data_IF_082553504891
#
_entry.id   IF_082553504891
#
_cell.length_a   1.000
_cell.length_b   1.000
_cell.length_c   1.000
_cell.angle_alpha   90.00
_cell.angle_beta   90.00
_cell.angle_gamma   90.00
#
_symmetry.space_group_name_H-M   'P 1'
#
loop_
_entity.id
_entity.type
_entity.pdbx_description
1 polymer ?
#
# COMPACT_ATOMS: atom_id res chain seq x y z
N UNK A 1 -21.70 8.36 -8.44
CA UNK A 1 -21.12 9.47 -7.72
C UNK A 1 -20.10 9.32 -7.47
N UNK A 2 -19.42 10.72 -7.23
CA UNK A 2 -17.88 10.74 -6.95
C UNK A 2 -17.78 10.65 -5.25
N UNK A 3 -17.03 9.43 -4.31
CA UNK A 3 -16.59 9.79 -3.51
C UNK A 3 -14.83 10.81 -2.99
N UNK A 4 -14.96 11.03 -2.13
CA UNK A 4 -14.14 12.20 -1.29
C UNK A 4 -14.40 11.33 0.51
N UNK A 5 -12.54 10.41 0.50
CA UNK A 5 -12.40 10.20 1.96
C UNK A 5 -11.10 10.97 2.71
N UNK A 6 -11.65 11.27 3.27
CA UNK A 6 -10.58 12.43 4.35
C UNK A 6 -10.32 11.34 5.58
N UNK A 7 -9.12 11.17 6.22
CA UNK A 7 -8.20 10.24 7.36
C UNK A 7 -7.23 11.50 7.91
N UNK A 8 -7.51 11.87 8.69
CA UNK A 8 -6.66 11.93 9.78
C UNK A 8 -6.07 10.62 11.04
N UNK A 9 -4.71 10.83 10.83
CA UNK A 9 -3.99 9.91 11.72
C UNK A 9 -3.18 10.47 12.58
N UNK A 10 -3.22 10.66 14.06
CA UNK A 10 -1.64 10.84 14.77
C UNK A 10 -1.61 9.54 14.86
N UNK A 11 0.18 9.62 15.13
CA UNK A 11 0.44 8.12 15.68
C UNK A 11 1.98 8.62 16.20
N UNK A 12 2.13 7.96 17.00
CA UNK A 12 3.18 7.88 18.23
C UNK A 12 3.86 6.54 17.78
N UNK A 13 4.94 6.32 17.70
CA UNK A 13 5.74 5.04 17.97
C UNK A 13 6.98 5.32 18.84
N UNK A 14 7.48 4.32 19.86
CA UNK A 14 8.15 4.49 20.49
C UNK A 14 8.79 2.57 20.35
N UNK A 15 10.20 2.20 20.33
CA UNK A 15 10.78 1.21 20.31
C UNK A 15 11.90 1.19 21.37
N UNK A 16 11.80 0.27 22.31
CA UNK A 16 12.87 0.40 23.62
C UNK A 16 13.52 -0.94 23.35
N UNK A 17 15.05 -0.81 22.80
CA UNK A 17 15.94 -1.55 22.70
C UNK A 17 16.64 -2.91 23.75
N UNK A 18 15.97 -2.24 24.79
CA UNK A 18 16.11 -3.40 26.11
C UNK A 18 17.53 -2.84 26.22
N UNK A 19 18.34 -3.87 26.13
CA UNK A 19 19.60 -4.65 26.36
C UNK A 19 20.56 -4.24 25.21
N UNK A 20 20.54 -3.59 24.18
CA UNK A 20 20.79 -3.06 22.79
C UNK A 20 20.56 -1.60 22.55
N UNK A 21 21.18 -1.01 21.88
CA UNK A 21 21.58 0.72 21.26
C UNK A 21 20.97 0.51 20.08
N UNK A 22 20.16 1.20 19.87
CA UNK A 22 19.81 2.10 18.34
C UNK A 22 20.97 2.00 17.36
N UNK A 23 20.91 2.51 16.02
CA UNK A 23 22.02 3.20 15.22
C UNK A 23 22.94 4.44 15.87
N UNK A 24 22.01 5.30 16.42
CA UNK A 24 22.49 6.40 17.37
C UNK A 24 22.75 6.38 18.37
N UNK A 25 23.18 4.87 18.94
CA UNK A 25 23.18 5.12 20.63
C UNK A 25 22.67 5.41 21.47
N UNK A 26 21.19 5.77 21.39
CA UNK A 26 20.03 5.02 22.28
C UNK A 26 19.69 3.91 22.67
N UNK A 27 19.05 3.79 23.72
CA UNK A 27 18.33 2.68 24.32
C UNK A 27 16.90 2.64 23.71
N UNK A 28 16.69 3.88 23.22
CA UNK A 28 15.42 3.87 22.66
C UNK A 28 15.40 4.47 20.94
N UNK A 29 14.05 4.16 20.34
CA UNK A 29 13.88 5.11 19.02
C UNK A 29 12.17 5.62 19.29
N UNK A 30 12.04 6.42 18.68
CA UNK A 30 10.60 7.15 18.80
C UNK A 30 10.48 8.16 17.53
N UNK A 31 9.18 8.26 17.54
CA UNK A 31 7.98 9.52 16.21
C UNK A 31 7.34 9.41 16.69
N UNK A 32 6.79 10.79 16.43
CA UNK A 32 5.49 11.33 16.69
C UNK A 32 5.17 12.21 15.89
N UNK A 33 4.15 11.72 14.95
CA UNK A 33 3.46 12.50 13.46
C UNK A 33 2.26 12.53 13.23
N UNK A 34 1.96 13.41 12.32
CA UNK A 34 0.24 13.53 12.08
C UNK A 34 0.38 13.34 10.37
N UNK A 35 -0.50 12.79 10.71
CA UNK A 35 -1.13 12.26 8.87
C UNK A 35 -2.29 13.09 8.44
N UNK A 36 -2.63 13.55 7.69
CA UNK A 36 -3.87 14.15 6.78
C UNK A 36 -3.63 13.44 5.27
N UNK A 37 -4.74 12.96 5.00
CA UNK A 37 -5.13 11.93 3.93
C UNK A 37 -6.72 12.41 2.91
N UNK A 38 -6.44 12.08 1.87
CA UNK A 38 -7.52 13.08 1.05
C UNK A 38 -7.32 12.07 -0.48
N UNK A 39 -8.34 11.09 -0.56
CA UNK A 39 -8.59 10.10 -1.36
C UNK A 39 -10.01 10.90 -2.22
N UNK A 40 -9.93 10.84 -3.76
CA UNK A 40 -11.32 11.15 -4.65
C UNK A 40 -11.14 9.99 -5.25
N UNK A 41 -12.59 9.80 -5.44
CA UNK A 41 -12.50 8.44 -6.60
C UNK A 41 -14.37 9.05 -7.23
N UNK A 42 -13.70 9.24 -8.37
CA UNK A 42 -14.91 9.83 -9.37
C UNK A 42 -15.73 8.61 -9.74
N UNK A 43 -16.79 8.59 -10.36
CA UNK A 43 -17.89 7.79 -10.70
C UNK A 43 -17.43 7.87 -11.92
N UNK A 44 -18.30 6.83 -12.69
CA UNK A 44 -18.00 6.47 -14.22
C UNK A 44 -18.49 7.53 -15.35
N UNK A 45 -18.20 7.67 -16.60
CA UNK A 45 -19.08 8.00 -17.53
C UNK A 45 -19.56 7.12 -18.05
N UNK A 46 -20.70 7.53 -18.78
CA UNK A 46 -22.36 7.16 -19.56
C UNK A 46 -21.70 6.29 -20.73
N UNK A 47 -22.16 5.04 -20.68
CA UNK A 47 -21.87 4.31 -21.87
C UNK A 47 -21.48 2.88 -21.86
N UNK A 48 -21.47 2.80 -22.75
CA UNK A 48 -20.48 0.52 -23.03
C UNK A 48 -19.48 0.64 -22.27
N UNK A 49 -18.81 1.81 -21.99
CA UNK A 49 -17.51 2.01 -21.52
C UNK A 49 -17.57 2.93 -20.55
N UNK A 50 -17.36 2.66 -19.28
CA UNK A 50 -17.52 4.05 -18.11
C UNK A 50 -15.91 4.24 -18.03
N UNK A 51 -15.92 5.78 -18.08
CA UNK A 51 -14.33 6.26 -17.83
C UNK A 51 -14.01 6.96 -16.46
N UNK A 52 -12.93 7.04 -15.73
CA UNK A 52 -12.86 7.92 -14.47
C UNK A 52 -12.01 8.21 -14.05
N UNK A 53 -11.65 8.55 -12.95
CA UNK A 53 -10.03 9.03 -12.38
C UNK A 53 -10.05 8.73 -10.73
N UNK A 54 -9.07 8.25 -10.33
CA UNK A 54 -9.09 8.26 -9.08
C UNK A 54 -7.73 9.58 -8.07
N UNK A 55 -7.44 10.22 -7.52
CA UNK A 55 -6.43 10.85 -7.09
C UNK A 55 -6.63 10.54 -5.40
N UNK A 56 -5.05 11.27 -4.63
CA UNK A 56 -5.24 11.17 -3.94
C UNK A 56 -4.24 12.26 -3.30
N UNK A 57 -4.01 12.70 -2.20
CA UNK A 57 -3.09 13.66 -2.10
C UNK A 57 -2.98 13.67 -0.43
N UNK A 58 -1.48 13.34 0.32
CA UNK A 58 -1.32 12.49 1.63
C UNK A 58 -0.32 14.05 2.12
N UNK A 59 -0.09 14.48 3.18
CA UNK A 59 1.03 15.20 4.29
C UNK A 59 0.92 14.26 5.76
N UNK A 60 2.51 14.25 5.41
CA UNK A 60 2.64 14.03 7.22
C UNK A 60 3.31 15.11 7.59
N UNK A 61 3.07 15.64 9.05
CA UNK A 61 3.75 16.71 9.72
C UNK A 61 4.36 15.84 11.17
N UNK A 62 5.45 16.38 11.12
CA UNK A 62 6.52 15.78 12.68
C UNK A 62 5.91 16.64 13.54
N UNK A 63 5.49 15.75 14.97
CA UNK A 63 5.19 16.39 16.19
C UNK A 63 6.26 16.71 16.80
N UNK A 64 6.92 15.51 17.43
CA UNK A 64 8.03 15.51 17.89
C UNK A 64 8.88 14.27 17.74
N UNK A 65 10.12 14.51 17.24
CA UNK A 65 11.11 13.51 16.58
C UNK A 65 12.00 14.28 16.96
N UNK A 66 13.29 14.30 17.33
CA UNK A 66 14.17 14.93 17.41
C UNK A 66 16.13 13.68 16.53
N UNK A 67 16.99 14.50 16.54
CA UNK A 67 18.03 13.91 16.01
C UNK A 67 18.46 13.22 17.13
N UNK A 68 18.83 12.05 16.73
CA UNK A 68 19.37 10.83 17.83
C UNK A 68 18.06 9.98 18.49
N UNK A 69 16.83 10.41 18.41
CA UNK A 69 15.47 9.74 18.43
C UNK A 69 14.81 8.82 17.59
N UNK A 70 15.53 9.40 16.77
CA UNK A 70 14.47 9.17 14.85
C UNK A 70 15.56 8.10 13.89
N UNK A 71 15.04 7.54 12.78
CA UNK A 71 15.96 7.44 12.48
C UNK A 71 17.07 6.16 12.52
N UNK A 72 16.69 5.73 13.59
CA UNK A 72 18.04 4.97 13.39
C UNK A 72 17.83 3.23 13.44
N UNK A 73 18.14 2.94 12.20
CA UNK A 73 18.64 2.06 11.58
C UNK A 73 17.31 0.92 11.94
N UNK A 74 16.33 1.17 11.22
CA UNK A 74 15.31 -0.08 11.09
C UNK A 74 13.76 -0.07 11.54
N UNK A 75 12.87 0.12 11.01
CA UNK A 75 12.05 -0.58 10.90
C UNK A 75 10.80 1.15 11.57
N UNK A 76 11.17 1.95 12.00
CA UNK A 76 10.04 2.86 12.58
C UNK A 76 9.77 4.00 11.73
N UNK A 77 10.66 4.38 10.29
CA UNK A 77 10.34 5.48 10.16
C UNK A 77 8.89 6.06 10.30
N UNK A 78 8.24 7.24 10.42
CA UNK A 78 7.37 7.97 10.04
C UNK A 78 7.58 8.54 9.29
N UNK A 79 8.84 9.54 9.36
CA UNK A 79 8.26 10.55 8.50
C UNK A 79 10.17 10.06 7.53
N UNK A 80 10.40 10.55 6.37
CA UNK A 80 11.86 10.94 5.42
C UNK A 80 12.32 11.48 6.26
N UNK A 81 13.59 11.33 6.36
CA UNK A 81 15.00 11.64 6.98
C UNK A 81 16.07 12.22 6.08
N UNK A 82 16.52 13.51 6.61
CA UNK A 82 17.77 14.02 5.59
C UNK A 82 18.96 13.39 5.41
N UNK A 83 19.88 13.85 4.80
CA UNK A 83 21.20 13.23 4.60
C UNK A 83 21.89 13.05 5.69
N UNK A 84 21.88 13.81 6.90
CA UNK A 84 22.19 13.79 8.39
C UNK A 84 21.58 13.03 9.40
N UNK A 85 20.34 11.91 9.21
CA UNK A 85 19.83 11.16 9.27
C UNK A 85 18.80 11.98 10.56
N UNK A 86 18.66 13.39 10.20
CA UNK A 86 17.33 13.95 11.34
C UNK A 86 16.41 13.83 10.12
N UNK A 87 15.35 13.88 11.17
CA UNK A 87 13.41 13.65 10.80
C UNK A 87 13.40 15.19 9.64
N UNK A 88 12.54 14.96 8.83
CA UNK A 88 12.12 16.04 8.00
C UNK A 88 10.78 16.53 8.86
N UNK A 89 10.57 17.80 8.59
CA UNK A 89 9.33 18.55 9.21
C UNK A 89 8.39 17.94 8.75
N UNK A 90 7.75 18.11 7.31
CA UNK A 90 6.90 17.60 6.46
C UNK A 90 7.34 16.80 5.19
N UNK A 91 6.19 16.35 4.26
CA UNK A 91 6.32 15.61 3.27
C UNK A 91 4.96 15.39 2.83
N UNK A 92 4.75 15.50 1.36
CA UNK A 92 3.50 15.52 1.04
C UNK A 92 3.90 14.29 0.13
N UNK A 93 2.74 13.52 -0.82
CA UNK A 93 2.73 12.92 -1.37
C UNK A 93 1.49 12.73 -2.01
N UNK A 94 1.36 12.86 -3.35
CA UNK A 94 0.50 13.30 -4.27
C UNK A 94 0.34 12.24 -5.43
N UNK A 95 -0.97 11.37 -5.69
CA UNK A 95 -0.68 10.56 -7.06
C UNK A 95 -2.57 10.46 -7.48
N UNK A 96 -2.60 9.36 -8.41
CA UNK A 96 -3.70 9.48 -9.04
C UNK A 96 -3.67 8.25 -10.05
N UNK A 97 -4.84 7.70 -10.48
CA UNK A 97 -4.98 6.54 -11.30
C UNK A 97 -5.91 6.86 -12.73
N UNK A 98 -5.93 6.52 -13.81
CA UNK A 98 -6.99 6.60 -14.78
C UNK A 98 -8.06 5.15 -14.58
N UNK A 99 -8.99 5.10 -14.39
CA UNK A 99 -9.89 3.66 -14.33
C UNK A 99 -11.25 3.58 -15.63
N UNK A 100 -11.15 2.15 -16.10
CA UNK A 100 -11.77 2.06 -17.24
C UNK A 100 -13.11 1.05 -16.87
N UNK A 101 -14.02 1.17 -16.90
CA UNK A 101 -14.63 0.03 -16.63
C UNK A 101 -15.85 -0.61 -18.11
N UNK A 102 -15.50 -1.76 -18.16
CA UNK A 102 -16.51 -2.77 -19.66
C UNK A 102 -16.96 -3.68 -18.43
N UNK A 103 -18.39 -3.40 -18.95
CA UNK A 103 -19.60 -4.51 -18.30
C UNK A 103 -19.10 -4.79 -16.41
N UNK A 104 -18.42 -6.09 -16.09
CA UNK A 104 -18.21 -6.49 -14.91
C UNK A 104 -16.86 -6.11 -14.50
N UNK A 105 -16.25 -6.14 -15.54
CA UNK A 105 -14.19 -5.24 -15.80
C UNK A 105 -13.98 -4.37 -15.42
N UNK A 106 -13.14 -3.79 -14.18
CA UNK A 106 -12.78 -2.74 -13.79
C UNK A 106 -11.34 -2.60 -14.37
N UNK A 107 -10.23 -1.69 -14.80
CA UNK A 107 -9.32 -1.77 -15.61
C UNK A 107 -8.93 0.07 -14.87
N UNK A 108 -7.68 -0.40 -13.59
CA UNK A 108 -7.24 0.73 -13.28
C UNK A 108 -5.53 1.14 -13.93
N UNK A 109 -5.02 2.35 -14.47
CA UNK A 109 -3.43 2.25 -14.70
C UNK A 109 -3.22 3.49 -13.54
N UNK A 110 -2.01 3.70 -13.05
CA UNK A 110 -1.55 4.47 -12.23
C UNK A 110 -1.07 4.80 -10.76
N UNK A 111 -1.53 4.87 -9.63
CA UNK A 111 -1.20 4.72 -8.73
C UNK A 111 -2.06 4.00 -8.26
N UNK A 112 -2.16 2.66 -7.63
CA UNK A 112 -3.12 1.64 -6.83
C UNK A 112 -2.03 1.74 -5.65
N UNK A 113 -3.87 0.78 -4.80
CA UNK A 113 -3.15 0.41 -3.83
C UNK A 113 -4.19 -1.08 -3.77
N UNK A 114 -2.72 -1.98 -3.85
CA UNK A 114 -3.79 -3.87 -4.08
C UNK A 114 -3.69 -4.29 -3.11
N UNK A 115 -5.02 -5.11 -2.81
CA UNK A 115 -5.54 -5.71 -1.55
C UNK A 115 -5.48 -7.01 -1.90
N UNK A 116 -4.71 -7.98 -1.99
CA UNK A 116 -4.72 -9.39 -2.24
C UNK A 116 -4.23 -10.13 -1.18
N UNK A 117 -4.01 -11.47 -1.20
CA UNK A 117 -3.26 -12.17 0.06
C UNK A 117 -1.68 -12.08 -0.55
N UNK A 118 -1.31 -11.88 -2.37
CA UNK A 118 -0.07 -11.89 -2.25
C UNK A 118 0.79 -11.03 -2.69
N UNK A 119 -0.21 -9.94 -3.24
CA UNK A 119 0.44 -8.41 -3.77
C UNK A 119 -0.54 -7.36 -1.97
N UNK A 120 0.05 -6.89 -1.15
CA UNK A 120 -1.05 -5.94 -0.78
C UNK A 120 -0.57 -4.67 -0.09
N UNK A 121 -0.78 -3.48 -0.44
CA UNK A 121 -0.22 -2.22 0.07
C UNK A 121 -0.25 -2.07 1.87
N UNK A 122 0.88 -1.73 2.33
CA UNK A 122 1.59 -1.40 3.93
C UNK A 122 0.71 -0.25 4.36
N UNK A 123 -0.20 -0.52 5.39
CA UNK A 123 -0.97 0.61 5.97
C UNK A 123 -0.52 0.87 7.72
N UNK A 124 0.61 0.18 8.38
CA UNK A 124 0.87 0.18 9.08
C UNK A 124 1.92 1.15 10.03
N UNK A 125 1.84 2.52 8.99
CA UNK A 125 2.75 3.47 9.13
C UNK A 125 1.71 4.88 9.28
N UNK A 126 2.14 5.62 9.35
CA UNK A 126 1.81 7.50 9.04
C UNK A 126 0.99 7.97 7.94
N UNK A 127 1.25 7.18 6.94
CA UNK A 127 1.04 6.94 5.52
C UNK A 127 0.91 5.81 4.91
N UNK A 128 -0.43 5.23 3.81
CA UNK A 128 0.18 4.38 3.36
C UNK A 128 1.26 3.75 2.12
N UNK A 129 1.69 2.83 2.03
CA UNK A 129 2.20 2.35 0.94
C UNK A 129 1.30 2.67 -0.62
N UNK A 130 2.00 2.45 -1.43
CA UNK A 130 1.11 2.94 -3.09
C UNK A 130 1.94 1.91 -3.85
N UNK A 131 1.20 1.45 -5.11
CA UNK A 131 2.00 0.71 -6.26
C UNK A 131 1.65 1.62 -7.73
N UNK A 132 2.65 1.76 -8.52
CA UNK A 132 2.52 2.48 -9.55
C UNK A 132 2.37 0.99 -10.95
N UNK A 133 0.86 0.99 -11.72
CA UNK A 133 1.15 0.12 -12.73
C UNK A 133 -0.39 0.13 -12.85
N UNK A 134 -0.43 -1.30 -13.40
CA UNK A 134 -2.07 -1.57 -14.32
C UNK A 134 -2.54 -2.85 -13.35
N UNK A 135 -3.98 -2.81 -12.78
CA UNK A 135 -4.41 -3.68 -11.78
C UNK A 135 -6.00 -3.89 -12.85
N UNK A 136 -6.26 -5.53 -12.67
CA UNK A 136 -7.79 -5.29 -13.30
C UNK A 136 -8.39 -5.91 -12.46
N UNK A 137 -9.64 -6.08 -12.14
CA UNK A 137 -10.94 -6.63 -11.27
C UNK A 137 -12.07 -7.26 -12.61
N UNK A 138 -12.82 -8.62 -12.10
CA UNK A 138 -13.18 -9.11 -13.24
C UNK A 138 -14.47 -9.99 -12.10
N UNK A 139 -15.74 -9.09 -11.70
CA UNK A 139 -16.99 -10.28 -11.92
C UNK A 139 -18.00 -10.01 -12.63
N UNK A 140 -17.76 -10.65 -13.36
CA UNK A 140 -18.80 -11.30 -14.63
C UNK A 140 -19.00 -12.58 -14.69
N UNK A 141 -18.52 -13.47 -13.73
CA UNK A 141 -19.16 -14.85 -13.00
C UNK A 141 -19.73 -14.68 -11.66
N UNK A 142 -21.03 -15.45 -11.30
CA UNK A 142 -21.23 -15.13 -10.36
C UNK A 142 -20.22 -15.78 -9.37
N UNK A 143 -20.36 -15.97 -8.10
CA UNK A 143 -19.41 -16.03 -6.74
C UNK A 143 -17.94 -16.21 -7.16
N UNK A 144 -17.50 -15.81 -8.13
CA UNK A 144 -16.25 -15.52 -8.32
C UNK A 144 -15.38 -13.88 -8.82
N UNK A 145 -14.84 -13.63 -8.13
CA UNK A 145 -13.72 -12.54 -8.21
C UNK A 145 -12.39 -13.09 -8.64
N UNK A 146 -12.11 -12.48 -9.89
CA UNK A 146 -10.59 -12.34 -10.89
C UNK A 146 -10.35 -11.21 -10.52
N UNK A 147 -8.67 -11.25 -10.09
CA UNK A 147 -8.05 -10.15 -9.92
C UNK A 147 -6.77 -10.30 -10.47
N UNK A 148 -6.26 -9.12 -11.22
CA UNK A 148 -4.50 -9.42 -11.25
C UNK A 148 -4.31 -7.67 -11.85
N UNK A 149 -2.83 -7.64 -11.81
CA UNK A 149 -2.05 -6.74 -11.90
C UNK A 149 -0.49 -6.69 -12.41
N UNK A 150 -0.23 -5.70 -13.09
CA UNK A 150 1.42 -5.73 -12.96
C UNK A 150 2.06 -4.11 -12.64
N UNK A 151 2.94 -3.91 -11.78
CA UNK A 151 3.22 -3.27 -11.80
C UNK A 151 4.66 -2.70 -11.05
N UNK A 152 4.88 -1.96 -11.32
CA UNK A 152 6.38 -1.33 -12.20
C UNK A 152 7.11 -0.50 -11.05
N UNK A 153 6.56 0.09 -9.92
CA UNK A 153 7.21 0.69 -8.94
C UNK A 153 6.22 0.76 -8.08
N UNK A 154 6.82 1.28 -6.76
CA UNK A 154 6.09 1.16 -5.74
C UNK A 154 6.09 2.46 -4.70
N UNK A 155 5.73 2.87 -3.32
CA UNK A 155 6.25 4.17 -2.93
C UNK A 155 5.80 3.75 -1.48
N UNK A 156 6.70 3.98 -0.46
CA UNK A 156 6.91 3.45 0.99
C UNK A 156 6.46 4.46 1.61
N UNK A 157 6.11 4.36 3.26
CA UNK A 157 4.88 4.93 3.51
C UNK A 157 5.57 6.62 3.88
N UNK A 158 6.93 6.69 4.12
CA UNK A 158 8.17 7.91 4.34
C UNK A 158 8.56 8.41 3.21
N UNK A 159 8.20 8.64 2.45
CA UNK A 159 8.21 9.06 1.06
C UNK A 159 7.73 9.81 -0.09
N UNK A 160 8.06 10.82 -0.29
CA UNK A 160 6.99 11.71 -1.26
C UNK A 160 7.33 11.36 -2.95
N UNK A 161 7.96 10.24 -2.55
CA UNK A 161 7.92 9.87 -4.51
C UNK A 161 7.30 8.73 -4.84
N UNK A 162 6.65 8.50 -5.91
CA UNK A 162 5.60 7.55 -6.10
C UNK A 162 6.12 6.57 -7.20
N UNK A 163 7.39 6.83 -7.64
CA UNK A 163 8.10 6.10 -8.53
C UNK A 163 9.54 5.48 -8.48
N UNK A 164 9.31 4.52 -6.67
CA UNK A 164 10.48 4.06 -6.17
C UNK A 164 10.54 2.56 -6.45
N UNK A 165 11.80 2.10 -6.44
CA UNK A 165 12.13 0.59 -6.38
C UNK A 165 11.19 -0.10 -5.48
N UNK A 166 11.00 -1.47 -5.91
CA UNK A 166 10.55 -2.36 -5.05
C UNK A 166 11.44 -2.79 -3.93
N UNK A 167 10.86 -2.67 -2.65
CA UNK A 167 11.14 -2.90 -1.09
C UNK A 167 10.67 -4.13 -0.86
N UNK A 168 10.98 -4.99 -0.13
CA UNK A 168 10.62 -6.44 0.74
C UNK A 168 10.85 -6.30 2.60
N UNK A 169 10.10 -6.19 2.92
CA UNK A 169 10.70 -6.06 4.48
C UNK A 169 11.83 -7.00 5.15
N UNK A 170 11.82 -7.85 4.48
CA UNK A 170 13.38 -8.44 5.53
C UNK A 170 14.64 -8.82 4.19
N UNK A 171 14.41 -8.33 2.89
CA UNK A 171 15.50 -8.41 1.55
C UNK A 171 15.99 -6.34 1.54
N UNK A 172 15.28 -5.63 1.69
CA UNK A 172 15.75 -4.31 1.74
C UNK A 172 14.72 -4.14 -0.13
N UNK A 173 15.34 -3.07 -0.20
CA UNK A 173 15.56 -2.43 -2.10
C UNK A 173 15.85 -3.68 -3.26
N UNK A 174 14.90 -3.89 -4.07
CA UNK A 174 15.26 -4.99 -4.89
C UNK A 174 14.66 -4.64 -6.48
N UNK A 175 16.04 -4.58 -6.58
CA UNK A 175 16.44 -4.54 -8.50
C UNK A 175 15.58 -5.58 -8.97
N UNK A 176 14.00 -5.14 -9.14
CA UNK A 176 13.39 -5.95 -9.79
C UNK A 176 12.59 -5.15 -10.45
N UNK A 177 11.98 -5.30 -11.81
CA UNK A 177 11.65 -4.53 -13.06
C UNK A 177 10.07 -4.60 -13.12
N UNK A 178 9.92 -5.45 -12.19
CA UNK A 178 8.21 -5.71 -12.29
C UNK A 178 7.83 -6.72 -10.82
N UNK A 179 6.93 -6.73 -10.36
CA UNK A 179 5.92 -7.52 -9.72
C UNK A 179 4.49 -7.91 -10.05
N UNK A 180 4.01 -8.79 -10.52
CA UNK A 180 3.04 -9.04 -11.14
C UNK A 180 1.84 -10.05 -10.26
N UNK A 181 0.88 -9.97 -10.34
CA UNK A 181 -0.07 -11.11 -9.48
C UNK A 181 -1.09 -11.52 -10.32
N UNK A 182 -2.02 -12.34 -9.72
CA UNK A 182 -2.95 -13.01 -10.19
C UNK A 182 -3.80 -13.62 -9.69
N UNK A 183 -5.15 -14.36 -9.24
CA UNK A 183 -5.94 -14.77 -8.64
C UNK A 183 -7.34 -14.59 -8.73
N UNK A 184 -8.11 -15.49 -7.52
CA UNK A 184 -9.23 -14.80 -7.90
C UNK A 184 -9.87 -15.40 -5.98
N UNK A 185 -11.02 -15.32 -5.60
CA UNK A 185 -11.82 -15.64 -5.05
C UNK A 185 -12.94 -16.64 -5.33
N UNK A 186 -13.84 -17.38 -4.76
CA UNK A 186 -15.19 -18.30 -5.31
C UNK A 186 -15.41 -18.52 -4.03
N UNK A 187 -17.06 -17.83 -3.99
CA UNK A 187 -17.99 -18.28 -2.76
C UNK A 187 -18.49 -19.59 -3.29
N UNK A 188 -18.49 -20.61 -2.72
CA UNK A 188 -19.24 -21.46 -2.81
C UNK A 188 -20.78 -21.22 -2.39
N UNK A 189 -20.42 -20.73 -1.31
CA UNK A 189 -22.25 -20.09 -0.76
C UNK A 189 -22.20 -19.42 0.44
N UNK A 190 -22.65 -18.41 0.89
CA UNK A 190 -22.36 -17.31 2.19
C UNK A 190 -21.82 -17.87 3.08
N UNK A 191 -21.06 -19.16 3.12
CA UNK A 191 -20.42 -19.83 4.43
C UNK A 191 -18.76 -20.17 4.44
N UNK A 192 -19.18 -20.56 3.02
CA UNK A 192 -17.73 -21.17 2.52
C UNK A 192 -16.68 -20.69 1.23
N UNK A 193 -15.98 -20.08 1.28
CA UNK A 193 -14.90 -19.57 -0.11
C UNK A 193 -13.70 -20.27 0.07
N UNK A 194 -13.31 -19.97 -1.32
CA UNK A 194 -11.70 -20.47 -1.90
C UNK A 194 -11.40 -18.85 -2.24
N UNK A 195 -10.16 -19.18 -1.53
CA UNK A 195 -9.17 -18.07 -2.79
C UNK A 195 -7.75 -18.95 -3.42
N UNK A 196 -7.40 -18.72 -4.30
CA UNK A 196 -6.37 -18.80 -4.76
C UNK A 196 -5.27 -17.68 -5.87
N UNK A 197 -4.22 -17.30 -5.02
CA UNK A 197 -3.51 -16.20 -5.96
C UNK A 197 -2.12 -16.71 -6.26
N UNK A 198 -1.47 -16.29 -6.92
CA UNK A 198 0.12 -15.95 -7.20
C UNK A 198 0.45 -14.49 -7.33
N UNK A 199 1.74 -14.85 -7.04
CA UNK A 199 2.81 -13.34 -7.54
C UNK A 199 4.17 -13.53 -7.60
N UNK A 200 4.54 -12.80 -8.52
CA UNK A 200 5.94 -12.79 -9.25
C UNK A 200 6.93 -11.49 -8.64
N UNK A 201 7.65 -11.43 -8.18
CA UNK A 201 8.21 -10.36 -8.13
C UNK A 201 9.65 -10.51 -9.25
N UNK A 202 10.24 -10.23 -9.89
CA UNK A 202 10.80 -10.25 -11.58
C UNK A 202 12.33 -10.56 -10.80
N UNK A 203 12.70 -11.84 -10.82
CA UNK A 203 14.38 -11.96 -10.78
C UNK A 203 14.19 -12.40 -9.13
N UNK A 204 13.24 -11.86 -8.52
CA UNK A 204 13.56 -12.06 -6.92
C UNK A 204 12.71 -13.03 -5.94
N UNK A 205 11.64 -13.53 -6.45
CA UNK A 205 10.74 -14.69 -6.18
C UNK A 205 9.15 -15.04 -6.79
N UNK A 206 8.62 -16.08 -6.84
CA UNK A 206 7.76 -16.25 -6.78
C UNK A 206 6.68 -16.78 -5.46
N UNK A 207 5.56 -16.55 -5.10
CA UNK A 207 4.50 -16.26 -4.10
C UNK A 207 3.17 -17.38 -4.36
N UNK A 208 2.84 -17.99 -3.75
CA UNK A 208 0.96 -18.65 -3.86
C UNK A 208 0.20 -18.67 -2.85
N UNK A 209 -0.69 -18.35 -2.86
CA UNK A 209 -1.42 -18.49 -1.79
C UNK A 209 -2.78 -18.97 -2.10
N UNK A 210 -3.44 -19.91 -1.26
CA UNK A 210 -4.04 -20.98 -1.16
C UNK A 210 -4.95 -20.47 0.17
N UNK A 211 -6.45 -20.35 0.17
CA UNK A 211 -7.25 -19.87 1.40
C UNK A 211 -8.26 -20.51 1.42
N UNK A 212 -9.38 -21.24 2.87
CA UNK A 212 -10.47 -20.89 2.98
C UNK A 212 -11.06 -20.88 4.07
N UNK A 213 -11.87 -20.16 4.05
CA UNK A 213 -12.75 -19.53 4.73
C UNK A 213 -13.90 -20.55 4.93
N UNK A 214 -14.57 -20.37 5.97
CA UNK A 214 -15.79 -21.51 6.32
C UNK A 214 -16.14 -20.34 7.30
N UNK A 215 -17.32 -20.29 7.66
CA UNK A 215 -17.81 -19.80 8.88
C UNK A 215 -19.51 -20.51 8.69
N UNK A 216 -19.50 -21.08 10.44
CA UNK A 216 -20.64 -21.74 11.12
C UNK A 216 -21.12 -21.10 12.06
N UNK A 217 -23.26 -20.67 11.88
CA UNK A 217 -23.22 -20.13 12.92
C UNK A 217 -23.78 -21.14 13.79
N UNK A 218 -23.21 -20.67 15.92
CA UNK A 218 -23.02 -20.91 16.16
C UNK A 218 -24.62 -20.94 17.31
#
# INVERSE_FOLDING_TARGET
>A
GSTLSLINRNYYFNRDFRDGESATGNGYSEEWAHGLMAFFESGYTQGSVGIGVDAFAMLGLKLDSGSGRSGAGGSIDLLPHDSAGDPEDDFTRVGGAVKARLLDTEIKAGDVFPATPVVHFGDARLLPESFKGVTVVNNSLDDLTLQGGRLHAMSQPNTSNTNDDFVTFYGGAVDAPWLGYAGGDYSVNENLRFSLYTSRLKDAWNQHYFGLSATYPL
#
